data_IF_890817535853
#
_entry.id   IF_890817535853
#
_cell.length_a   1.000
_cell.length_b   1.000
_cell.length_c   1.000
_cell.angle_alpha   90.00
_cell.angle_beta   90.00
_cell.angle_gamma   90.00
#
_symmetry.space_group_name_H-M   'P 1'
#
loop_
_entity.id
_entity.type
_entity.pdbx_description
1 polymer ?
#
# COMPACT_ATOMS: atom_id res chain seq x y z
N UNK A 1 16.71 6.54 -8.69
CA UNK A 1 15.86 6.29 -9.76
C UNK A 1 15.04 7.84 -9.29
N UNK A 2 16.36 9.10 -9.73
CA UNK A 2 15.89 10.33 -9.65
C UNK A 2 15.08 10.78 -10.94
N UNK A 3 15.17 10.28 -12.25
CA UNK A 3 14.54 10.20 -13.41
C UNK A 3 12.67 9.97 -13.05
N UNK A 4 12.83 8.80 -12.39
CA UNK A 4 11.19 8.66 -12.40
C UNK A 4 10.47 9.72 -11.01
N UNK A 5 11.45 9.79 -10.19
CA UNK A 5 10.84 11.25 -9.30
C UNK A 5 10.31 12.29 -9.65
N UNK A 6 11.70 12.32 -11.11
CA UNK A 6 11.19 14.02 -11.34
C UNK A 6 10.28 14.17 -12.29
N UNK A 7 9.81 12.66 -13.26
CA UNK A 7 8.69 12.54 -13.79
C UNK A 7 7.05 12.65 -12.88
N UNK A 8 7.31 12.24 -11.66
CA UNK A 8 6.26 12.06 -11.05
C UNK A 8 6.11 13.35 -9.88
N UNK A 9 7.14 13.96 -10.16
CA UNK A 9 7.16 15.55 -9.14
C UNK A 9 6.57 16.23 -10.33
N UNK A 10 6.48 16.15 -11.69
CA UNK A 10 6.57 17.29 -12.85
C UNK A 10 4.66 16.81 -13.28
N UNK A 11 4.44 15.52 -12.97
CA UNK A 11 2.87 14.89 -13.45
C UNK A 11 1.93 15.02 -11.82
N UNK A 12 2.27 15.41 -10.64
CA UNK A 12 1.49 15.48 -9.29
C UNK A 12 2.56 16.43 -8.72
N UNK A 13 2.18 17.93 -8.94
CA UNK A 13 3.16 18.51 -7.97
C UNK A 13 2.62 18.63 -6.77
N UNK A 14 1.76 18.18 -6.39
CA UNK A 14 1.13 17.75 -5.14
C UNK A 14 2.03 17.11 -4.43
N UNK A 15 2.97 16.23 -4.73
CA UNK A 15 4.14 15.68 -4.24
C UNK A 15 5.26 16.23 -3.49
N UNK A 16 5.38 17.38 -4.00
CA UNK A 16 6.55 18.59 -3.15
C UNK A 16 5.97 19.89 -2.51
N UNK A 17 4.50 20.05 -2.94
CA UNK A 17 4.17 21.20 -2.02
C UNK A 17 3.45 21.08 -0.64
N UNK A 18 3.40 22.23 -0.15
CA UNK A 18 3.16 21.91 1.55
C UNK A 18 1.95 22.75 1.42
N UNK A 19 1.15 22.88 -0.01
CA UNK A 19 -0.56 23.29 0.01
C UNK A 19 -1.68 22.72 0.69
N UNK A 20 -2.04 22.99 2.05
CA UNK A 20 -3.41 22.21 1.95
C UNK A 20 -4.45 22.32 1.29
N UNK A 21 -4.68 22.90 0.42
CA UNK A 21 -6.04 23.04 -0.53
C UNK A 21 -5.67 21.96 -1.79
N UNK A 22 -4.41 21.51 -1.72
CA UNK A 22 -3.76 20.49 -3.51
C UNK A 22 -3.79 19.38 -3.04
N UNK A 23 -4.97 18.77 -3.16
CA UNK A 23 -5.48 17.41 -3.38
C UNK A 23 -4.47 16.60 -4.13
N UNK A 24 -4.57 15.24 -4.00
CA UNK A 24 -3.56 14.81 -4.66
C UNK A 24 -4.79 13.15 -5.10
N UNK A 25 -4.57 12.82 -6.12
CA UNK A 25 -5.76 11.27 -6.71
C UNK A 25 -5.26 10.07 -6.48
N UNK A 26 -4.01 10.42 -5.36
CA UNK A 26 -3.88 8.93 -4.50
C UNK A 26 -3.36 9.63 -3.22
N UNK A 27 -3.21 8.41 -2.25
CA UNK A 27 -3.16 8.81 -0.91
C UNK A 27 -1.42 8.86 -0.48
N UNK A 28 -0.89 9.49 0.35
CA UNK A 28 0.06 10.28 0.12
C UNK A 28 0.94 9.63 1.54
N UNK A 29 0.41 8.68 2.15
CA UNK A 29 0.66 7.93 3.38
C UNK A 29 2.14 8.07 3.81
N UNK A 30 2.85 6.98 2.81
CA UNK A 30 4.45 7.14 2.98
C UNK A 30 5.50 8.26 3.02
N UNK A 31 4.64 9.40 1.84
CA UNK A 31 5.76 10.59 1.50
C UNK A 31 5.32 12.05 2.93
N UNK A 32 3.71 11.69 3.52
CA UNK A 32 3.66 12.37 5.00
C UNK A 32 3.96 11.89 5.62
N UNK A 33 4.43 10.42 6.44
CA UNK A 33 4.95 9.70 7.28
C UNK A 33 6.61 10.14 7.86
N UNK A 34 7.14 10.20 6.33
CA UNK A 34 8.88 10.82 6.31
C UNK A 34 8.60 12.07 6.33
N UNK A 35 7.94 12.58 6.06
CA UNK A 35 7.85 14.77 6.05
C UNK A 35 7.67 14.86 7.41
N UNK A 36 7.04 13.91 8.07
CA UNK A 36 6.53 14.27 9.64
C UNK A 36 7.83 13.93 10.68
N UNK A 37 8.83 12.90 10.33
CA UNK A 37 9.93 12.65 10.96
C UNK A 37 10.45 13.78 10.68
N UNK A 38 10.59 14.01 9.45
CA UNK A 38 11.74 15.61 9.18
C UNK A 38 11.69 16.37 9.96
N UNK A 39 10.63 17.04 9.86
CA UNK A 39 9.70 17.81 10.91
C UNK A 39 9.96 17.97 12.07
N UNK A 40 10.04 16.80 12.69
CA UNK A 40 10.42 16.83 14.28
C UNK A 40 12.02 16.55 14.74
N UNK A 41 12.24 16.29 13.34
CA UNK A 41 13.66 16.19 13.79
C UNK A 41 14.40 17.88 13.60
N UNK A 42 13.52 18.76 12.59
CA UNK A 42 13.78 20.26 12.31
C UNK A 42 13.37 20.99 13.36
N UNK A 43 12.22 21.09 13.82
CA UNK A 43 11.95 22.25 14.51
C UNK A 43 11.58 21.68 16.00
N UNK A 44 12.42 20.46 16.26
CA UNK A 44 12.12 19.62 17.89
C UNK A 44 10.61 19.87 18.25
N UNK A 45 9.99 19.58 17.52
CA UNK A 45 8.20 19.21 17.98
C UNK A 45 8.50 18.25 18.82
N UNK A 46 7.81 18.13 20.28
CA UNK A 46 7.41 16.74 21.04
C UNK A 46 6.63 15.99 20.31
N UNK A 47 6.91 14.53 20.50
CA UNK A 47 5.90 13.60 19.94
C UNK A 47 4.62 13.34 21.04
N UNK A 48 3.59 13.17 21.12
CA UNK A 48 2.35 12.77 21.69
C UNK A 48 3.08 11.40 22.65
N UNK A 49 3.12 11.84 23.73
CA UNK A 49 3.39 10.45 24.54
C UNK A 49 2.69 9.23 24.35
N UNK A 50 1.36 9.27 24.07
CA UNK A 50 0.00 8.57 23.78
C UNK A 50 1.02 7.57 22.66
N UNK A 51 1.56 8.44 21.47
CA UNK A 51 1.76 7.74 20.09
C UNK A 51 3.29 6.74 20.37
N UNK A 52 4.27 7.31 21.62
CA UNK A 52 5.55 6.76 22.07
C UNK A 52 5.06 5.14 22.86
N UNK A 53 4.14 5.22 23.66
CA UNK A 53 3.87 3.95 24.36
C UNK A 53 3.53 3.26 23.50
N UNK A 54 2.17 3.47 22.55
CA UNK A 54 1.44 2.42 21.39
C UNK A 54 2.51 2.03 20.55
N UNK A 55 3.39 2.69 20.12
CA UNK A 55 4.63 2.35 19.37
C UNK A 55 5.76 1.29 20.01
N UNK A 56 5.71 1.66 21.37
CA UNK A 56 6.93 0.67 22.40
C UNK A 56 5.92 -0.74 22.60
N UNK A 57 4.46 -0.79 22.47
CA UNK A 57 3.71 -1.83 22.39
C UNK A 57 3.88 -2.75 21.36
N UNK A 58 3.73 -1.92 20.32
CA UNK A 58 3.63 -2.52 19.06
C UNK A 58 4.92 -3.26 18.60
N UNK A 59 5.94 -2.63 18.58
CA UNK A 59 7.18 -3.11 18.44
C UNK A 59 7.62 -4.64 19.35
N UNK A 60 7.76 -4.39 20.75
CA UNK A 60 7.17 -5.76 21.28
C UNK A 60 6.31 -6.67 21.10
N UNK A 61 5.46 -6.49 20.41
CA UNK A 61 4.49 -7.26 19.90
C UNK A 61 4.89 -7.83 18.82
N UNK A 62 5.43 -7.11 17.68
CA UNK A 62 6.02 -7.11 16.58
C UNK A 62 7.36 -8.28 16.66
N UNK A 63 8.17 -8.39 17.79
CA UNK A 63 8.70 -9.02 17.65
C UNK A 63 8.86 -10.46 18.18
N UNK A 64 7.94 -10.37 19.99
CA UNK A 64 7.38 -11.68 20.47
C UNK A 64 6.56 -12.57 19.13
N UNK A 65 5.51 -11.93 18.79
CA UNK A 65 4.77 -12.96 17.95
C UNK A 65 5.20 -13.34 17.36
N UNK A 66 6.52 -13.19 15.94
CA UNK A 66 7.51 -14.18 15.14
C UNK A 66 7.97 -15.24 15.92
N UNK A 67 8.29 -14.93 17.40
CA UNK A 67 9.48 -15.38 18.31
C UNK A 67 8.59 -16.48 18.67
N UNK A 68 7.52 -16.47 19.54
CA UNK A 68 6.31 -17.14 19.80
C UNK A 68 6.05 -18.13 19.06
N UNK A 69 5.98 -17.56 17.50
CA UNK A 69 5.14 -18.73 16.71
C UNK A 69 6.44 -19.50 16.11
N UNK A 70 7.75 -18.98 16.47
CA UNK A 70 9.11 -19.82 15.37
C UNK A 70 9.14 -21.18 16.83
N UNK A 71 9.32 -21.06 17.93
CA UNK A 71 9.73 -21.58 18.89
C UNK A 71 8.90 -22.60 20.17
N UNK A 72 7.04 -22.18 20.36
CA UNK A 72 6.41 -22.18 21.10
C UNK A 72 5.17 -22.53 20.05
N UNK A 73 4.97 -22.51 18.93
CA UNK A 73 3.70 -22.73 18.25
C UNK A 73 3.87 -24.68 17.55
N UNK A 74 3.32 -25.15 17.61
CA UNK A 74 3.68 -26.29 16.94
C UNK A 74 3.13 -26.28 15.53
N UNK A 75 3.76 -26.62 14.59
CA UNK A 75 3.62 -26.82 12.91
C UNK A 75 2.38 -26.50 12.70
N UNK A 76 1.55 -27.45 13.64
CA UNK A 76 -0.01 -27.99 13.35
C UNK A 76 -0.88 -26.60 13.27
N UNK A 77 -0.39 -25.83 14.24
CA UNK A 77 -1.20 -24.88 14.59
C UNK A 77 -0.83 -23.08 14.22
N UNK A 78 0.30 -23.15 12.89
CA UNK A 78 1.10 -22.56 12.59
C UNK A 78 -0.24 -21.62 11.61
N UNK A 79 -1.45 -22.35 10.73
CA UNK A 79 -1.86 -21.87 10.00
C UNK A 79 -3.09 -20.79 10.86
N UNK A 80 -3.06 -20.71 12.38
CA UNK A 80 -4.40 -20.07 12.85
C UNK A 80 -4.25 -18.90 13.46
N UNK A 81 -1.97 -19.34 13.66
CA UNK A 81 -1.43 -18.12 14.23
C UNK A 81 -1.37 -16.65 13.09
N UNK A 82 -1.76 -15.42 13.95
CA UNK A 82 -1.95 -14.14 13.37
C UNK A 82 -0.02 -13.81 12.53
N UNK A 83 -0.35 -13.70 11.14
CA UNK A 83 0.71 -12.68 10.73
C UNK A 83 0.88 -11.58 11.02
N UNK A 84 1.45 -11.06 12.19
CA UNK A 84 1.97 -9.95 12.31
C UNK A 84 2.47 -8.80 11.21
N UNK A 85 3.12 -9.54 10.56
CA UNK A 85 3.50 -8.59 9.27
C UNK A 85 2.41 -7.92 8.63
N UNK A 86 1.15 -9.02 8.32
CA UNK A 86 0.38 -8.81 7.50
C UNK A 86 -0.83 -7.35 8.50
N UNK A 87 -0.78 -7.93 9.90
CA UNK A 87 -1.24 -7.03 10.29
C UNK A 87 -0.71 -5.09 10.40
N UNK A 88 0.37 -5.37 10.12
CA UNK A 88 1.46 -4.12 10.60
C UNK A 88 1.13 -3.26 9.02
N UNK A 89 1.09 -3.97 8.13
CA UNK A 89 0.78 -3.32 6.65
C UNK A 89 -0.28 -2.48 6.97
N UNK A 90 -1.99 -3.64 7.78
CA UNK A 90 -3.19 -2.58 7.54
C UNK A 90 -3.19 -1.43 7.96
N UNK A 91 -1.81 -1.43 9.16
CA UNK A 91 -2.22 -0.07 10.23
C UNK A 91 -1.33 1.12 9.28
N UNK A 92 -0.53 0.46 8.22
CA UNK A 92 0.35 1.91 7.54
C UNK A 92 -0.66 2.73 6.19
N UNK A 93 -1.65 1.84 6.15
CA UNK A 93 -2.94 2.24 5.20
C UNK A 93 -4.26 2.72 5.86
N UNK A 94 -4.55 4.05 5.30
CA UNK A 94 -5.71 4.55 5.85
C UNK A 94 -6.96 4.67 5.30
N UNK A 95 -6.17 4.17 3.09
CA UNK A 95 -7.99 3.90 2.42
C UNK A 95 -7.98 2.51 2.39
N UNK A 96 -9.33 2.36 2.20
CA UNK A 96 -9.87 1.05 2.35
C UNK A 96 -9.48 -0.25 1.38
N UNK A 97 -9.15 0.33 0.29
CA UNK A 97 -8.76 -0.36 -1.47
C UNK A 97 -7.81 -1.22 -1.35
N UNK A 98 -6.79 -0.81 -0.59
CA UNK A 98 -5.64 -1.83 0.10
C UNK A 98 -6.11 -3.35 0.35
N UNK A 99 -6.62 -3.31 1.53
CA UNK A 99 -7.61 -4.28 2.26
C UNK A 99 -8.18 -4.97 1.40
N UNK A 100 -9.27 -4.34 0.85
CA UNK A 100 -9.99 -4.68 -0.02
C UNK A 100 -9.23 -5.44 -1.58
N UNK A 101 -8.24 -5.34 -2.10
CA UNK A 101 -7.22 -5.73 -3.19
C UNK A 101 -6.64 -7.05 -2.49
N UNK A 102 -6.38 -7.37 -1.26
CA UNK A 102 -5.87 -7.93 -0.68
C UNK A 102 -7.00 -9.38 -0.38
N UNK A 103 -7.83 -8.71 0.14
CA UNK A 103 -8.89 -10.00 0.09
C UNK A 103 -9.59 -10.45 -1.10
N UNK A 104 -9.07 -9.62 -2.38
CA UNK A 104 -9.43 -10.21 -3.85
C UNK A 104 -8.71 -11.05 -4.20
N UNK A 105 -7.41 -10.87 -4.07
CA UNK A 105 -6.06 -11.95 -3.85
C UNK A 105 -6.07 -12.83 -3.02
N UNK A 106 -6.68 -12.92 -2.33
CA UNK A 106 -6.94 -14.48 -1.33
C UNK A 106 -7.48 -14.99 -1.80
N UNK A 107 -9.07 -14.43 -2.03
CA UNK A 107 -10.03 -15.30 -2.57
C UNK A 107 -9.71 -15.60 -4.03
N UNK A 108 -9.44 -14.88 -4.65
CA UNK A 108 -8.45 -15.39 -6.16
C UNK A 108 -7.92 -17.06 -5.78
N UNK A 109 -6.68 -16.25 -4.91
CA UNK A 109 -5.93 -17.33 -4.58
C UNK A 109 -6.18 -18.80 -3.90
N UNK A 110 -7.46 -18.42 -3.31
CA UNK A 110 -8.09 -20.09 -2.83
C UNK A 110 -8.97 -20.56 -3.66
N UNK A 111 -9.40 -19.85 -5.07
CA UNK A 111 -10.47 -20.80 -5.83
C UNK A 111 -9.32 -21.08 -6.55
N UNK A 112 -8.04 -20.86 -6.73
CA UNK A 112 -7.30 -21.55 -7.85
C UNK A 112 -6.57 -22.08 -7.16
N UNK A 113 -6.43 -22.67 -5.60
CA UNK A 113 -5.77 -23.68 -5.01
C UNK A 113 -6.54 -24.39 -4.98
N UNK A 114 -8.14 -24.45 -5.35
CA UNK A 114 -9.05 -25.61 -4.99
C UNK A 114 -8.90 -26.19 -6.77
N UNK A 115 -8.80 -25.29 -8.01
CA UNK A 115 -9.08 -25.49 -9.31
C UNK A 115 -8.32 -26.30 -9.66
N UNK A 116 -6.51 -26.12 -8.97
CA UNK A 116 -5.67 -26.56 -9.42
C UNK A 116 -4.38 -26.43 -8.61
N UNK A 117 -4.13 -27.49 -7.48
CA UNK A 117 -3.21 -27.38 -6.10
C UNK A 117 -1.25 -27.62 -7.14
N UNK A 118 -1.57 -28.54 -8.33
CA UNK A 118 0.32 -28.51 -8.94
C UNK A 118 0.66 -27.11 -8.99
N UNK A 119 -0.55 -26.54 -9.99
CA UNK A 119 -0.27 -25.56 -11.08
C UNK A 119 0.43 -24.18 -9.44
N UNK A 120 -0.93 -24.29 -8.82
CA UNK A 120 -0.68 -22.89 -7.70
C UNK A 120 0.89 -22.96 -7.18
N UNK A 121 0.68 -24.03 -6.66
CA UNK A 121 2.33 -24.55 -5.37
C UNK A 121 3.88 -23.78 -6.69
N UNK A 122 3.52 -23.97 -7.71
CA UNK A 122 4.89 -24.01 -8.70
C UNK A 122 5.05 -22.54 -9.06
N UNK A 123 3.71 -21.43 -9.47
CA UNK A 123 3.55 -20.37 -10.16
C UNK A 123 2.68 -19.04 -9.60
N UNK A 124 1.94 -19.45 -8.18
CA UNK A 124 1.53 -18.70 -7.15
C UNK A 124 2.64 -17.40 -7.06
N UNK A 125 3.48 -17.48 -6.55
CA UNK A 125 4.68 -16.58 -6.38
C UNK A 125 5.24 -15.71 -7.55
N UNK A 126 5.36 -15.86 -8.57
CA UNK A 126 5.68 -15.83 -9.97
C UNK A 126 4.49 -14.90 -10.54
N UNK A 127 3.52 -15.19 -10.33
CA UNK A 127 1.96 -14.31 -10.97
C UNK A 127 1.79 -13.65 -10.06
N UNK A 128 1.59 -13.86 -8.76
CA UNK A 128 1.79 -12.57 -7.95
C UNK A 128 3.09 -11.75 -8.09
N UNK A 129 3.98 -11.82 -8.29
CA UNK A 129 5.14 -11.06 -8.51
C UNK A 129 4.85 -10.15 -9.15
N UNK A 130 4.33 -10.51 -10.64
CA UNK A 130 4.00 -10.05 -11.99
C UNK A 130 2.41 -9.14 -12.00
N UNK A 131 1.71 -9.26 -11.00
CA UNK A 131 0.75 -8.33 -10.41
C UNK A 131 1.49 -7.34 -10.13
N UNK A 132 2.07 -7.26 -8.87
CA UNK A 132 2.51 -6.28 -8.53
C UNK A 132 3.73 -5.29 -9.06
N UNK A 133 4.52 -5.62 -9.92
CA UNK A 133 4.92 -5.55 -10.93
C UNK A 133 4.14 -4.15 -12.68
N UNK A 134 2.87 -5.25 -12.20
CA UNK A 134 1.80 -4.81 -13.41
C UNK A 134 1.50 -3.36 -12.69
N UNK A 135 1.08 -3.08 -11.60
CA UNK A 135 0.59 -2.17 -11.06
C UNK A 135 1.47 -0.98 -10.81
N UNK A 136 2.85 -1.01 -10.61
CA UNK A 136 3.82 -0.33 -10.77
C UNK A 136 3.70 0.27 -12.28
N UNK A 137 3.89 -0.87 -13.05
CA UNK A 137 3.95 0.30 -14.52
C UNK A 137 3.14 0.43 -14.71
N UNK A 138 1.45 0.28 -14.61
CA UNK A 138 0.46 0.92 -14.89
C UNK A 138 0.39 2.62 -14.06
N UNK A 139 1.45 2.89 -13.12
CA UNK A 139 1.54 4.10 -12.43
C UNK A 139 2.42 4.62 -13.12
N UNK A 140 3.15 4.34 -13.45
CA UNK A 140 4.30 5.53 -14.62
C UNK A 140 3.69 6.00 -15.68
N UNK A 141 3.09 4.79 -16.37
CA UNK A 141 2.05 4.79 -17.73
C UNK A 141 1.42 6.22 -17.36
N UNK A 142 0.49 6.18 -15.96
CA UNK A 142 -0.80 7.04 -15.77
C UNK A 142 0.32 8.64 -15.67
N UNK A 143 0.79 8.46 -15.47
CA UNK A 143 2.13 9.91 -14.56
C UNK A 143 2.12 10.16 -16.00
N UNK A 144 2.92 9.46 -17.53
CA UNK A 144 2.79 10.10 -19.02
C UNK A 144 1.60 10.45 -19.29
N UNK A 145 0.95 9.70 -19.05
CA UNK A 145 -0.42 10.38 -19.97
C UNK A 145 -0.86 11.92 -19.35
N UNK A 146 -0.74 11.83 -17.76
CA UNK A 146 -1.00 13.53 -17.17
C UNK A 146 0.01 14.07 -17.41
N UNK A 147 0.89 13.70 -17.72
CA UNK A 147 2.32 15.07 -18.49
C UNK A 147 1.83 15.72 -19.53
N UNK A 148 1.25 14.13 -20.84
CA UNK A 148 0.45 14.81 -22.19
C UNK A 148 -1.00 15.34 -22.10
N UNK A 149 -1.33 15.90 -21.34
CA UNK A 149 -2.52 15.76 -21.44
C UNK A 149 -3.65 15.15 -21.70
N UNK A 150 -3.35 13.79 -21.96
CA UNK A 150 -4.33 13.09 -21.91
C UNK A 150 -4.83 12.37 -20.82
N UNK A 151 -5.09 12.74 -20.14
CA UNK A 151 -5.75 12.65 -18.32
C UNK A 151 -6.89 12.05 -18.72
N UNK A 152 -7.44 12.45 -19.76
CA UNK A 152 -8.76 12.05 -19.44
C UNK A 152 -9.68 10.74 -19.94
N UNK A 153 -9.44 10.18 -20.52
CA UNK A 153 -9.59 9.07 -21.39
C UNK A 153 -10.18 8.15 -20.52
N UNK A 154 -10.96 8.74 -19.59
CA UNK A 154 -11.91 7.75 -18.12
C UNK A 154 -13.11 7.07 -18.92
N UNK A 155 -12.68 5.93 -19.46
CA UNK A 155 -14.35 5.43 -20.31
C UNK A 155 -14.91 5.18 -19.39
N UNK A 156 -16.50 5.20 -19.44
CA UNK A 156 -17.16 5.63 -18.36
C UNK A 156 -17.69 4.39 -17.79
N UNK A 157 -16.86 3.26 -17.82
CA UNK A 157 -16.97 2.07 -17.28
C UNK A 157 -16.36 2.21 -15.48
N UNK A 158 -15.25 2.99 -14.81
CA UNK A 158 -13.98 3.17 -14.39
C UNK A 158 -15.22 4.15 -12.69
N UNK A 159 -16.06 4.53 -13.52
CA UNK A 159 -16.48 5.68 -12.83
C UNK A 159 -18.43 5.13 -11.97
N UNK A 160 -18.35 4.88 -10.78
CA UNK A 160 -19.78 4.16 -10.56
C UNK A 160 -20.90 5.33 -11.07
N UNK A 161 -21.09 6.62 -10.56
CA UNK A 161 -21.87 6.94 -11.78
C UNK A 161 -21.60 7.57 -13.19
N UNK A 162 -20.92 7.18 -13.92
CA UNK A 162 -20.80 7.65 -15.28
C UNK A 162 -20.60 9.09 -15.29
N UNK A 163 -20.23 9.93 -14.56
CA UNK A 163 -20.08 11.46 -14.64
C UNK A 163 -18.70 11.72 -14.83
N UNK A 164 -18.24 11.53 -15.94
CA UNK A 164 -17.08 12.83 -16.37
C UNK A 164 -16.08 13.45 -15.24
N UNK A 165 -17.28 14.21 -14.86
CA UNK A 165 -16.81 15.25 -13.82
C UNK A 165 -16.62 15.54 -12.25
N UNK A 166 -16.96 14.42 -12.13
CA UNK A 166 -16.52 13.99 -10.66
C UNK A 166 -15.78 12.63 -9.99
N UNK A 167 -15.30 12.13 -11.50
CA UNK A 167 -14.36 11.09 -11.13
C UNK A 167 -12.77 11.77 -10.56
N UNK A 168 -12.56 11.23 -10.15
CA UNK A 168 -10.88 11.27 -9.23
C UNK A 168 -9.73 11.37 -10.76
#
# INVERSE_FOLDING_TARGET
SVALFILYAKAYPCIISNDPNLKCAFGLTAVTAWQKVTEILTTNLDVPQGSIYFTIVCAILGVIGPVVRHFFVPEKYHEYYPNFNAIGIGFINTLPEIPLAMVIGWVASAIWRKSSPNSWTNYMYSIAGGLIAGQGISAVIQAVLNLSGKAGYVTGFSCYEQLISECP
#
